data_IF_786703382387
#
_entry.id   IF_786703382387
#
_cell.length_a   1.000
_cell.length_b   1.000
_cell.length_c   1.000
_cell.angle_alpha   90.00
_cell.angle_beta   90.00
_cell.angle_gamma   90.00
#
_symmetry.space_group_name_H-M   'P 1'
#
loop_
_entity.id
_entity.type
_entity.pdbx_description
1 polymer ?
#
# COMPACT_ATOMS: atom_id res chain seq x y z
N UNK A 1 20.75 -5.34 11.22
CA UNK A 1 19.39 -4.22 10.33
C UNK A 1 19.67 -4.25 8.78
N UNK A 2 18.66 -4.64 7.86
CA UNK A 2 18.41 -4.48 6.40
C UNK A 2 18.26 -2.73 6.30
N UNK A 3 19.34 -2.28 5.31
CA UNK A 3 19.23 -1.04 5.12
C UNK A 3 18.32 -0.21 4.14
N UNK A 4 17.75 -1.73 3.86
CA UNK A 4 16.83 -1.47 2.23
C UNK A 4 15.88 -3.00 1.94
N UNK A 5 15.36 -2.50 2.27
CA UNK A 5 13.87 -3.80 2.28
C UNK A 5 13.39 -3.77 1.11
N UNK A 6 13.62 -2.99 0.29
CA UNK A 6 13.23 -2.98 -1.74
C UNK A 6 13.79 -4.10 -1.70
N UNK A 7 12.48 -4.82 -2.48
CA UNK A 7 12.95 -6.12 -3.48
C UNK A 7 13.19 -7.40 -2.77
N UNK A 8 13.06 -7.17 -1.69
CA UNK A 8 12.51 -8.60 -0.42
C UNK A 8 10.60 -9.17 -0.85
N UNK A 9 11.05 -10.03 -0.69
CA UNK A 9 9.73 -10.67 -0.67
C UNK A 9 9.41 -12.15 -0.12
N UNK A 10 8.52 -12.81 -0.17
CA UNK A 10 8.48 -14.01 1.03
C UNK A 10 9.15 -14.97 0.62
N UNK A 11 10.11 -15.73 1.16
CA UNK A 11 10.37 -16.79 1.14
C UNK A 11 10.23 -18.27 1.70
N UNK A 12 10.19 -17.96 3.36
CA UNK A 12 9.46 -18.76 4.44
C UNK A 12 8.62 -18.53 5.43
N UNK A 13 7.80 -19.55 6.03
CA UNK A 13 7.44 -19.09 7.34
C UNK A 13 7.49 -20.91 8.42
N UNK A 14 8.18 -20.37 9.40
CA UNK A 14 7.98 -21.36 10.81
C UNK A 14 7.32 -20.95 11.47
N UNK A 15 6.30 -22.11 12.39
CA UNK A 15 5.71 -21.39 13.76
C UNK A 15 5.99 -22.49 14.31
N UNK A 16 6.12 -22.32 15.73
CA UNK A 16 6.43 -23.18 17.08
C UNK A 16 5.12 -22.65 17.90
N UNK A 17 4.85 -23.60 18.57
CA UNK A 17 3.84 -23.24 19.83
C UNK A 17 4.68 -22.96 21.22
N UNK A 18 4.88 -22.69 21.86
CA UNK A 18 4.99 -22.23 23.39
C UNK A 18 4.40 -22.80 24.33
N UNK A 19 4.99 -23.62 25.57
CA UNK A 19 3.95 -23.58 26.79
C UNK A 19 2.96 -22.80 27.22
N UNK A 20 2.83 -21.79 27.60
CA UNK A 20 2.36 -20.90 27.87
C UNK A 20 1.30 -20.41 26.48
N UNK A 21 1.35 -21.30 25.61
CA UNK A 21 -0.07 -20.86 24.48
C UNK A 21 0.67 -19.90 23.45
N UNK A 22 1.73 -19.27 23.53
CA UNK A 22 2.36 -18.29 22.85
C UNK A 22 2.67 -18.76 21.46
N UNK A 23 2.68 -18.59 20.00
CA UNK A 23 3.29 -18.97 18.89
C UNK A 23 4.13 -17.64 18.74
N UNK A 24 5.37 -18.44 18.53
CA UNK A 24 6.73 -17.67 17.91
C UNK A 24 6.21 -18.10 16.19
N UNK A 25 6.33 -16.59 15.73
CA UNK A 25 6.55 -17.06 14.19
C UNK A 25 8.09 -16.65 13.82
N UNK A 26 8.90 -17.21 12.72
CA UNK A 26 10.26 -16.91 12.34
C UNK A 26 9.65 -16.69 10.66
N UNK A 27 9.94 -14.96 10.18
CA UNK A 27 9.88 -14.81 8.62
C UNK A 27 10.91 -14.92 8.55
N UNK A 28 11.36 -15.36 7.14
CA UNK A 28 11.93 -15.02 6.15
C UNK A 28 11.75 -14.45 5.03
N UNK A 29 12.74 -13.65 4.38
CA UNK A 29 12.60 -12.73 3.15
C UNK A 29 14.09 -13.22 2.34
N UNK A 30 13.31 -13.23 0.99
CA UNK A 30 14.75 -13.57 -0.10
C UNK A 30 14.43 -11.74 -1.01
N UNK A 31 15.40 -11.12 -1.76
CA UNK A 31 16.36 -10.46 -2.58
C UNK A 31 16.20 -11.42 -3.56
N UNK A 32 16.32 -10.67 -5.10
CA UNK A 32 16.64 -10.80 -5.90
C UNK A 32 18.58 -11.77 -5.99
N UNK A 33 19.07 -11.09 -5.39
CA UNK A 33 20.17 -11.64 -5.34
C UNK A 33 20.60 -12.74 -4.57
N UNK A 34 19.90 -13.43 -4.07
CA UNK A 34 19.19 -14.85 -3.00
C UNK A 34 20.27 -14.25 -1.62
N UNK A 35 20.12 -13.25 -1.50
CA UNK A 35 20.27 -12.20 0.03
C UNK A 35 19.19 -13.21 0.79
N UNK A 36 19.05 -13.58 2.46
CA UNK A 36 17.81 -14.21 2.79
C UNK A 36 18.57 -13.47 4.50
N UNK A 37 16.89 -13.16 4.84
CA UNK A 37 17.15 -12.32 6.21
C UNK A 37 15.96 -12.77 6.68
N UNK A 38 15.92 -13.30 7.84
CA UNK A 38 15.27 -13.87 8.85
C UNK A 38 14.91 -12.86 10.03
N UNK A 39 13.50 -12.80 10.86
CA UNK A 39 13.03 -12.10 11.88
C UNK A 39 12.40 -12.66 12.68
N UNK A 40 12.11 -12.47 13.88
CA UNK A 40 11.06 -13.77 14.58
C UNK A 40 10.26 -12.41 15.35
N UNK A 41 9.11 -12.82 15.64
CA UNK A 41 8.33 -12.17 17.01
C UNK A 41 7.28 -13.46 17.32
N UNK A 42 7.03 -13.24 18.80
CA UNK A 42 5.87 -13.82 19.36
C UNK A 42 4.43 -13.20 19.38
N UNK A 43 3.46 -13.90 19.02
CA UNK A 43 1.88 -13.44 19.61
C UNK A 43 1.19 -14.53 19.95
N UNK A 44 -0.25 -14.13 20.68
CA UNK A 44 -1.31 -15.08 21.16
C UNK A 44 -1.95 -15.50 20.10
N UNK A 45 -1.52 -15.44 18.95
CA UNK A 45 -1.82 -16.29 17.86
C UNK A 45 -1.28 -16.10 16.05
N UNK A 46 -1.36 -17.29 15.73
CA UNK A 46 0.01 -17.40 14.23
C UNK A 46 -0.34 -16.30 13.70
N UNK A 47 -1.68 -15.79 13.09
CA UNK A 47 -1.53 -14.30 12.27
C UNK A 47 -0.86 -13.06 12.93
N UNK A 48 -0.86 -13.11 14.65
CA UNK A 48 -0.77 -11.72 15.10
C UNK A 48 0.83 -12.11 15.61
N UNK A 49 1.15 -13.29 15.54
CA UNK A 49 3.18 -13.66 15.79
C UNK A 49 3.78 -13.07 14.50
N UNK A 50 3.10 -13.85 13.05
CA UNK A 50 3.56 -13.24 11.83
C UNK A 50 3.60 -11.73 11.45
N UNK A 51 2.69 -11.19 12.18
CA UNK A 51 2.00 -9.64 11.72
C UNK A 51 3.34 -9.05 12.79
N UNK A 52 3.48 -9.08 13.65
CA UNK A 52 4.36 -8.68 14.64
C UNK A 52 6.08 -8.64 14.26
N UNK A 53 6.02 -10.08 13.47
CA UNK A 53 7.54 -10.59 12.83
C UNK A 53 7.70 -9.47 11.66
N UNK A 54 6.92 -9.44 10.87
CA UNK A 54 6.88 -8.47 9.59
C UNK A 54 7.42 -6.61 10.01
N UNK A 55 6.52 -6.16 11.11
CA UNK A 55 6.32 -5.10 11.82
C UNK A 55 8.02 -4.89 11.96
N UNK A 56 8.45 -5.59 12.99
CA UNK A 56 10.10 -5.49 12.99
C UNK A 56 10.83 -5.29 11.95
N UNK A 57 10.41 -6.01 11.10
CA UNK A 57 11.34 -5.63 9.85
C UNK A 57 11.35 -4.31 9.13
N UNK A 58 9.67 -3.75 8.96
CA UNK A 58 9.30 -2.97 7.89
C UNK A 58 9.75 -1.71 8.72
N UNK A 59 9.90 -1.80 10.47
CA UNK A 59 9.96 -0.74 11.15
C UNK A 59 9.45 0.57 10.94
N UNK A 60 7.77 0.66 10.83
CA UNK A 60 6.79 1.71 10.34
C UNK A 60 6.32 1.64 11.16
N UNK A 61 4.91 2.81 11.50
CA UNK A 61 4.01 3.14 11.62
C UNK A 61 2.84 2.84 10.68
N UNK A 62 2.31 1.99 11.26
CA UNK A 62 1.18 1.06 10.27
C UNK A 62 0.33 0.39 11.45
N UNK A 63 -1.06 0.93 10.52
CA UNK A 63 -2.30 0.29 11.45
C UNK A 63 -3.05 -0.66 10.31
N UNK A 64 -3.33 -1.96 11.30
CA UNK A 64 -4.22 -3.37 10.16
C UNK A 64 -5.89 -1.97 10.23
N UNK A 65 -6.11 -2.25 9.24
CA UNK A 65 -7.81 -2.04 8.91
C UNK A 65 -8.45 -3.00 8.86
N UNK A 66 -8.48 -3.95 7.99
CA UNK A 66 -8.94 -5.48 7.76
C UNK A 66 -8.14 -6.52 7.31
N UNK A 67 -8.68 -7.46 7.76
CA UNK A 67 -8.42 -8.91 7.36
C UNK A 67 -9.25 -9.83 7.03
N UNK A 68 -9.49 -10.52 5.79
CA UNK A 68 -10.30 -10.93 5.67
C UNK A 68 -9.85 -12.53 4.57
N UNK A 69 -10.22 -13.04 4.53
CA UNK A 69 -9.57 -14.38 3.89
C UNK A 69 -11.21 -15.05 3.05
N UNK A 70 -10.55 -15.05 2.10
CA UNK A 70 -11.60 -14.84 0.84
C UNK A 70 -10.65 -17.05 0.11
N UNK A 71 -11.96 -17.67 0.73
CA UNK A 71 -11.84 -18.78 -0.09
C UNK A 71 -12.31 -18.84 -1.64
N UNK A 72 -10.86 -19.14 -2.62
CA UNK A 72 -11.48 -19.35 -4.00
C UNK A 72 -12.01 -20.61 -4.01
N UNK A 73 -13.58 -20.77 -4.11
CA UNK A 73 -14.08 -22.00 -4.17
C UNK A 73 -14.50 -22.49 -5.57
N UNK A 74 -13.32 -23.75 -5.61
CA UNK A 74 -13.69 -25.03 -6.31
C UNK A 74 -13.17 -26.14 -6.48
N UNK A 75 -12.90 -26.94 -4.96
CA UNK A 75 -12.02 -28.10 -5.31
C UNK A 75 -11.20 -28.18 -3.62
N UNK A 76 -10.32 -29.28 -3.56
CA UNK A 76 -9.71 -29.67 -2.79
C UNK A 76 -8.01 -28.91 -2.91
N UNK A 77 -7.59 -28.47 -4.38
CA UNK A 77 -6.82 -27.89 -5.23
C UNK A 77 -6.77 -26.10 -5.14
N UNK A 78 -7.72 -25.72 -4.12
CA UNK A 78 -7.59 -23.89 -4.43
C UNK A 78 -7.00 -23.37 -3.22
N UNK A 79 -6.26 -22.36 -3.99
CA UNK A 79 -5.68 -21.05 -3.42
C UNK A 79 -6.60 -20.49 -2.67
N UNK A 80 -6.04 -20.12 -1.32
CA UNK A 80 -6.17 -19.07 -0.10
C UNK A 80 -5.98 -18.26 -0.84
N UNK A 81 -6.73 -17.02 -0.85
CA UNK A 81 -6.70 -15.40 -0.93
C UNK A 81 -7.01 -14.60 0.42
N UNK A 82 -5.91 -14.08 0.83
CA UNK A 82 -5.94 -13.23 1.84
C UNK A 82 -5.99 -12.18 1.22
N UNK A 83 -6.98 -10.93 2.11
CA UNK A 83 -6.82 -10.04 1.53
C UNK A 83 -6.41 -8.70 2.88
N UNK A 84 -5.86 -7.85 2.67
CA UNK A 84 -5.35 -6.75 3.63
C UNK A 84 -5.56 -5.45 3.66
N UNK A 85 -6.23 -4.76 4.30
CA UNK A 85 -5.87 -3.49 4.29
C UNK A 85 -5.40 -2.67 5.16
N UNK A 86 -4.15 -1.96 5.43
CA UNK A 86 -3.56 -1.15 6.21
C UNK A 86 -3.81 0.51 5.70
N UNK A 87 -3.17 1.40 7.27
CA UNK A 87 -3.49 2.35 6.56
C UNK A 87 -2.21 2.68 7.73
N UNK A 88 -1.31 3.88 6.34
CA UNK A 88 0.25 4.83 6.99
C UNK A 88 -0.42 5.56 8.00
N UNK A 89 -0.31 5.34 9.14
CA UNK A 89 -0.44 6.18 10.27
C UNK A 89 0.09 7.40 10.05
N UNK A 90 1.13 7.88 10.04
CA UNK A 90 2.06 9.21 9.72
C UNK A 90 1.30 9.89 8.37
N UNK A 91 0.81 9.16 7.34
CA UNK A 91 -0.08 9.95 6.00
C UNK A 91 -1.62 9.78 5.93
N UNK A 92 -2.18 9.00 6.99
CA UNK A 92 -3.59 8.65 6.70
C UNK A 92 -3.93 8.32 5.35
N UNK A 93 -2.94 7.31 4.63
CA UNK A 93 -3.37 6.80 3.42
C UNK A 93 -3.52 5.23 3.90
N UNK A 94 -4.53 4.84 2.96
CA UNK A 94 -5.10 3.50 3.19
C UNK A 94 -4.67 2.57 1.53
N UNK A 95 -3.74 1.67 2.05
CA UNK A 95 -3.09 0.90 1.29
C UNK A 95 -3.98 -0.79 1.07
N UNK A 96 -4.30 -1.48 0.17
CA UNK A 96 -4.73 -2.76 0.13
C UNK A 96 -3.66 -3.63 -0.74
N UNK A 97 -3.98 -5.12 -0.06
CA UNK A 97 -3.17 -6.01 -0.55
C UNK A 97 -3.43 -7.28 -0.34
N UNK A 98 -3.03 -8.08 -1.33
CA UNK A 98 -3.70 -9.60 -1.42
C UNK A 98 -2.53 -10.35 -1.37
N UNK A 99 -2.42 -11.67 -0.35
CA UNK A 99 -1.36 -12.49 -0.64
C UNK A 99 -2.28 -14.25 -1.00
N UNK A 100 -1.39 -15.02 -1.71
CA UNK A 100 -2.26 -15.96 -2.58
C UNK A 100 -1.17 -17.08 -2.39
N UNK A 101 -1.35 -18.32 -1.51
CA UNK A 101 -0.57 -19.56 -1.09
C UNK A 101 -1.82 -20.42 -0.65
N UNK A 102 -1.60 -22.04 -0.81
CA UNK A 102 -1.89 -23.11 -0.53
C UNK A 102 -2.34 -23.07 1.16
N UNK A 103 -1.54 -22.47 1.85
CA UNK A 103 -1.52 -22.45 3.34
C UNK A 103 -1.89 -20.55 3.59
N UNK A 104 -3.38 -20.58 4.14
CA UNK A 104 -3.60 -19.27 4.76
C UNK A 104 -2.59 -18.05 5.59
N UNK A 105 -1.06 -19.29 6.15
CA UNK A 105 -1.07 -18.26 6.88
C UNK A 105 0.39 -17.63 6.25
N UNK A 106 0.93 -18.28 5.42
CA UNK A 106 1.40 -17.81 4.18
C UNK A 106 0.79 -16.84 3.25
N UNK A 107 -0.42 -16.92 2.98
CA UNK A 107 -1.12 -16.10 2.61
C UNK A 107 -1.39 -14.92 2.92
N UNK A 108 -1.36 -15.29 4.37
CA UNK A 108 -1.74 -14.20 5.32
C UNK A 108 0.03 -13.03 5.33
N UNK A 109 0.90 -13.39 4.99
CA UNK A 109 2.22 -13.22 5.56
C UNK A 109 2.63 -12.12 4.13
N UNK A 110 2.23 -13.10 2.83
CA UNK A 110 2.36 -12.32 1.64
C UNK A 110 1.82 -11.14 1.83
N UNK A 111 0.58 -10.97 2.22
CA UNK A 111 -0.83 -9.87 1.76
C UNK A 111 -0.14 -8.83 2.64
N UNK A 112 0.42 -9.06 3.74
CA UNK A 112 0.83 -8.00 5.23
C UNK A 112 2.49 -7.29 4.55
N UNK A 113 3.18 -8.41 3.93
CA UNK A 113 4.27 -7.94 3.16
C UNK A 113 4.26 -6.71 2.35
N UNK A 114 3.20 -7.08 1.25
CA UNK A 114 2.94 -6.15 0.35
C UNK A 114 2.57 -5.22 0.64
N UNK A 115 1.41 -5.31 1.44
CA UNK A 115 0.65 -3.70 2.32
C UNK A 115 1.60 -3.05 2.65
N UNK A 116 2.81 -3.56 3.26
CA UNK A 116 3.79 -2.69 4.38
C UNK A 116 4.66 -2.20 3.30
N UNK A 117 5.01 -2.96 2.29
CA UNK A 117 5.62 -2.52 0.99
C UNK A 117 5.07 -1.21 0.36
N UNK A 118 4.29 -1.14 0.04
CA UNK A 118 3.13 -0.08 -0.36
C UNK A 118 3.28 1.21 0.69
N UNK A 119 3.26 1.41 1.99
CA UNK A 119 3.50 2.19 2.72
C UNK A 119 5.24 2.51 2.67
N UNK A 120 5.84 1.75 2.89
CA UNK A 120 7.36 1.71 2.69
C UNK A 120 7.92 2.45 1.22
N UNK A 121 6.79 2.39 0.27
CA UNK A 121 7.31 3.34 -0.67
C UNK A 121 6.80 4.77 -0.94
N UNK A 122 5.76 4.85 -0.08
CA UNK A 122 5.43 6.49 -0.12
C UNK A 122 6.34 7.04 1.09
N UNK A 123 6.33 6.38 2.33
CA UNK A 123 6.98 6.48 3.01
C UNK A 123 8.53 7.19 2.23
N UNK A 124 9.29 6.90 1.44
CA UNK A 124 10.41 6.78 0.47
C UNK A 124 10.23 7.90 -0.64
N UNK A 125 8.95 8.11 -0.57
CA UNK A 125 8.52 9.87 -1.52
C UNK A 125 8.14 8.79 -3.11
N UNK A 126 8.38 7.77 -2.84
CA UNK A 126 8.42 6.81 -4.52
C UNK A 126 6.95 6.19 -4.47
N UNK A 127 5.96 7.10 -4.19
CA UNK A 127 4.31 7.13 -4.52
C UNK A 127 4.03 9.09 -4.83
N UNK A 128 4.21 9.01 -5.89
CA UNK A 128 3.43 10.04 -6.92
C UNK A 128 3.41 9.66 -7.89
N UNK A 129 1.47 9.20 -7.84
CA UNK A 129 1.01 8.97 -9.22
C UNK A 129 0.70 7.76 -9.06
N UNK A 130 -0.67 7.34 -9.11
CA UNK A 130 -1.60 6.50 -9.56
C UNK A 130 -3.19 6.94 -8.92
N UNK A 131 -3.73 7.07 -7.55
CA UNK A 131 -4.59 7.30 -6.99
C UNK A 131 -5.29 8.06 -6.28
N UNK A 132 -4.82 9.76 -6.60
CA UNK A 132 -5.89 10.06 -6.22
C UNK A 132 -7.46 10.06 -7.26
N UNK A 133 -8.22 9.26 -6.57
CA UNK A 133 -9.49 9.26 -6.86
C UNK A 133 -10.04 10.41 -5.82
N UNK A 134 -10.95 11.19 -6.14
CA UNK A 134 -11.82 12.53 -6.22
C UNK A 134 -12.32 11.57 -4.85
N UNK A 135 -11.89 12.66 -3.62
CA UNK A 135 -12.91 13.33 -2.66
C UNK A 135 -12.61 14.23 -2.19
N UNK A 136 -13.14 15.53 -2.64
CA UNK A 136 -13.19 16.74 -1.98
C UNK A 136 -12.51 17.49 -0.82
N UNK A 137 -11.37 18.24 -0.97
CA UNK A 137 -10.78 18.92 -0.09
C UNK A 137 -11.55 20.17 -0.04
N UNK A 138 -12.67 20.18 0.44
CA UNK A 138 -13.18 21.75 0.83
C UNK A 138 -12.24 21.91 1.86
N UNK A 139 -11.55 23.35 1.99
CA UNK A 139 -10.86 24.29 3.23
C UNK A 139 -10.30 24.95 2.44
N UNK A 140 -10.38 26.55 2.77
CA UNK A 140 -9.85 27.54 1.85
C UNK A 140 -8.60 27.74 2.32
N UNK A 141 -7.82 28.68 1.27
CA UNK A 141 -6.18 28.82 2.29
C UNK A 141 -6.69 30.34 1.24
N UNK A 142 -6.40 31.53 2.22
CA UNK A 142 -7.07 32.93 2.10
C UNK A 142 -5.84 33.48 2.75
N UNK A 143 -5.24 34.79 1.93
CA UNK A 143 -4.33 36.21 2.42
C UNK A 143 -3.06 35.64 2.53
N UNK A 144 -2.12 36.21 1.43
CA UNK A 144 -2.06 37.52 1.09
C UNK A 144 -0.34 37.62 1.59
N UNK A 145 0.44 38.18 1.52
CA UNK A 145 1.50 39.05 0.94
C UNK A 145 2.30 39.74 0.29
N UNK A 146 2.48 39.85 -1.31
CA UNK A 146 3.69 40.76 -1.50
C UNK A 146 4.97 40.39 -1.89
N UNK A 147 5.63 39.75 -3.38
CA UNK A 147 5.68 41.34 -3.85
C UNK A 147 6.60 40.83 -5.21
N UNK A 148 6.24 42.22 -5.94
CA UNK A 148 7.03 42.52 -7.57
C UNK A 148 6.49 41.70 -8.54
N UNK A 149 6.14 42.45 -9.47
CA UNK A 149 5.56 42.72 -11.02
C UNK A 149 6.23 41.85 -11.73
N UNK A 150 5.43 41.72 -12.70
CA UNK A 150 5.35 42.17 -14.50
C UNK A 150 4.28 41.48 -15.32
N UNK A 151 3.32 42.96 -15.80
CA UNK A 151 2.41 42.65 -16.73
C UNK A 151 2.58 41.99 -17.88
N UNK A 152 2.65 40.85 -18.51
CA UNK A 152 2.53 40.17 -20.01
C UNK A 152 1.46 40.53 -20.48
N UNK A 153 1.11 41.19 -21.48
CA UNK A 153 -0.29 41.66 -22.25
C UNK A 153 -0.10 40.40 -23.17
N UNK A 154 -1.41 39.89 -23.28
CA UNK A 154 -1.81 39.03 -24.18
C UNK A 154 -2.85 39.73 -25.65
N UNK A 155 -2.29 39.16 -26.39
CA UNK A 155 -3.27 39.92 -28.00
C UNK A 155 -4.49 39.63 -28.19
N UNK A 156 -4.87 40.37 -28.10
CA UNK A 156 -6.56 40.38 -28.74
C UNK A 156 -6.35 39.59 -30.05
N UNK A 157 -6.84 38.83 -30.79
CA UNK A 157 -6.66 38.24 -32.34
C UNK A 157 -8.85 38.66 -32.62
N UNK A 158 -8.87 39.94 -32.95
CA UNK A 158 -10.10 40.00 -34.02
C UNK A 158 -10.03 39.99 -34.85
N UNK A 159 -11.11 39.18 -35.63
CA UNK A 159 -11.40 38.92 -36.60
C UNK A 159 -13.04 38.45 -37.37
N UNK A 160 -13.73 39.00 -37.48
CA UNK A 160 -14.98 39.16 -37.61
C UNK A 160 -15.52 38.83 -38.71
N UNK A 161 -16.62 38.49 -39.24
CA UNK A 161 -18.04 38.39 -40.22
C UNK A 161 -17.55 38.13 -40.92
N UNK A 162 -18.59 36.91 -42.07
CA UNK A 162 -19.56 36.95 -42.94
C UNK A 162 -21.03 36.72 -42.87
N UNK A 163 -21.73 37.02 -43.32
CA UNK A 163 -23.40 36.75 -42.69
C UNK A 163 -24.19 35.80 -44.21
N UNK A 164 -25.33 34.92 -42.97
CA UNK A 164 -26.84 34.47 -44.00
C UNK A 164 -26.76 34.09 -44.94
N UNK A 165 -27.48 33.05 -45.11
CA UNK A 165 -28.78 33.09 -46.10
C UNK A 165 -29.21 31.82 -46.44
N UNK A 166 -31.33 31.54 -46.00
CA UNK A 166 -31.76 31.11 -46.82
C UNK A 166 -31.38 28.76 -46.26
N UNK A 167 -32.66 28.33 -46.52
CA UNK A 167 -34.03 28.72 -46.86
C UNK A 167 -34.62 26.78 -46.53
N UNK A 168 -35.99 26.89 -45.88
CA UNK A 168 -37.42 25.77 -45.91
C UNK A 168 -36.92 24.44 -46.76
N UNK A 169 -37.20 23.37 -45.74
CA UNK A 169 -38.27 22.43 -46.59
C UNK A 169 -38.72 21.63 -45.08
#
# INVERSE_FOLDING_TARGET
MVENPEGFHFDDLQLQTHADNDIEALVSLANMDGEKVEFNATGQGSVEAIFNAIDKFFNQSVRLVSYTIDAVTDGIDTQDRVLVTVENRDTETIFNAAGLDFDVLKASAIAYINANTFVQKENAGAVFLTTICLVCKGEGYGKENSSSSRRRNWPRNHGGWFRSSGGSS
#
